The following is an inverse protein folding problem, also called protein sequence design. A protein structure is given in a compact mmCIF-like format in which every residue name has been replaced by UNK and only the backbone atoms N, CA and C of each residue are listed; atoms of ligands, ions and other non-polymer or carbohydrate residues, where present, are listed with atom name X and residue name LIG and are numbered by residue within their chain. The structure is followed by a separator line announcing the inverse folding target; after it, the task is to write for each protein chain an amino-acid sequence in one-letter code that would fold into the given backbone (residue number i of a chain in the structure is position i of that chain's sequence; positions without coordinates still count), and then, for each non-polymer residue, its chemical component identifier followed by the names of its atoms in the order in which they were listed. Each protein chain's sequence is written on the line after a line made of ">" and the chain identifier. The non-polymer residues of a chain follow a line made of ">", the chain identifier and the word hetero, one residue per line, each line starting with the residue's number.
data_IF_376080782139
#
_entry.id   IF_376080782139
#
_cell.length_a   1.000
_cell.length_b   1.000
_cell.length_c   1.000
_cell.angle_alpha   90.00
_cell.angle_beta   90.00
_cell.angle_gamma   90.00
#
_symmetry.space_group_name_H-M   'P 1'
#
loop_
_entity.id
_entity.type
_entity.pdbx_description
1 polymer ?
#
# COMPACT_ATOMS: atom_id res chain seq x y z
N UNK A 1 8.00 -8.76 -14.86
CA UNK A 1 8.56 -9.24 -13.19
C UNK A 1 7.81 -7.89 -12.32
N UNK A 2 7.54 -7.83 -11.17
CA UNK A 2 6.45 -7.76 -10.36
C UNK A 2 7.36 -7.04 -9.54
N UNK A 3 6.77 -5.43 -9.14
CA UNK A 3 7.53 -4.44 -8.15
C UNK A 3 6.20 -4.28 -6.88
N UNK A 4 6.34 -4.18 -5.56
CA UNK A 4 5.71 -3.83 -4.79
C UNK A 4 6.00 -2.99 -4.27
N UNK A 5 4.78 -1.92 -3.88
CA UNK A 5 4.97 -0.16 -3.35
C UNK A 5 3.71 0.07 -2.36
N UNK A 6 4.85 0.18 -1.55
CA UNK A 6 3.99 0.57 -0.35
C UNK A 6 2.88 1.88 -0.40
N UNK A 7 1.90 1.53 0.35
CA UNK A 7 0.96 2.69 0.25
C UNK A 7 0.39 2.35 1.70
N UNK A 8 -0.59 3.32 1.83
CA UNK A 8 -1.88 3.46 3.10
C UNK A 8 -3.20 3.49 2.15
N UNK A 9 -4.20 3.03 3.15
CA UNK A 9 -5.60 2.11 2.44
C UNK A 9 -6.07 3.34 3.71
N UNK A 10 -7.37 3.41 3.43
CA UNK A 10 -8.73 3.27 4.57
C UNK A 10 -9.84 2.41 4.25
N UNK A 11 -10.19 1.97 5.05
CA UNK A 11 -11.70 0.93 4.88
C UNK A 11 -12.92 1.55 5.89
N UNK A 12 -13.96 2.26 4.89
CA UNK A 12 -14.89 2.53 5.72
C UNK A 12 -15.47 1.24 6.03
N UNK A 13 -16.02 1.62 7.52
CA UNK A 13 -17.26 0.60 8.30
C UNK A 13 -18.63 1.09 8.76
N UNK A 14 -19.69 0.82 8.98
CA UNK A 14 -20.78 1.07 9.27
C UNK A 14 -20.16 2.24 10.20
N UNK A 15 -19.59 2.17 11.11
CA UNK A 15 -19.36 3.01 12.23
C UNK A 15 -18.14 3.90 12.86
N UNK A 16 -17.11 3.29 11.38
CA UNK A 16 -15.85 4.28 11.72
C UNK A 16 -14.62 3.98 10.79
N UNK A 17 -13.85 5.04 10.65
CA UNK A 17 -13.03 4.33 9.15
C UNK A 17 -11.83 4.37 9.77
N UNK A 18 -10.50 3.09 8.64
CA UNK A 18 -10.03 2.63 9.46
C UNK A 18 -8.60 2.88 8.37
N UNK A 19 -7.72 3.29 8.98
CA UNK A 19 -6.32 3.42 8.30
C UNK A 19 -5.46 2.10 8.17
N UNK A 20 -5.01 1.65 7.51
CA UNK A 20 -4.39 0.66 7.05
C UNK A 20 -3.13 0.44 5.99
N UNK A 21 -2.26 -0.16 6.18
CA UNK A 21 -1.30 -0.37 4.99
C UNK A 21 -1.88 -1.40 3.86
N UNK A 22 -1.59 -1.03 2.70
CA UNK A 22 -1.48 -1.68 1.29
C UNK A 22 -0.28 -2.04 0.91
N UNK A 23 -0.11 -2.84 0.05
CA UNK A 23 0.74 -3.14 -0.97
C UNK A 23 0.33 -3.24 -2.78
N UNK A 24 0.61 -2.10 -3.27
CA UNK A 24 0.28 -2.40 -4.56
C UNK A 24 1.58 -2.70 -5.48
N UNK A 25 0.97 -4.14 -6.46
CA UNK A 25 1.42 -4.88 -7.32
C UNK A 25 1.38 -4.34 -8.34
N UNK A 26 2.63 -3.86 -9.37
CA UNK A 26 2.51 -3.28 -10.63
C UNK A 26 3.64 -4.67 -11.36
N UNK A 27 3.42 -4.62 -12.60
CA UNK A 27 3.97 -5.69 -13.87
C UNK A 27 4.31 -4.57 -14.60
N UNK A 28 6.04 -4.55 -14.62
CA UNK A 28 6.27 -3.48 -15.49
C UNK A 28 6.32 -3.79 -17.20
N UNK A 29 6.26 -4.79 -17.46
CA UNK A 29 5.59 -5.64 -19.05
C UNK A 29 4.06 -5.24 -19.40
N UNK A 30 3.07 -5.07 -18.45
CA UNK A 30 1.80 -4.28 -18.37
C UNK A 30 1.99 -3.19 -18.71
N UNK A 31 2.54 -2.24 -17.74
CA UNK A 31 2.83 -0.74 -17.97
C UNK A 31 2.72 -0.32 -19.32
N UNK A 32 3.53 -0.99 -20.21
CA UNK A 32 3.83 -0.63 -21.68
C UNK A 32 2.55 -0.46 -22.12
N UNK A 33 1.35 -1.45 -21.89
CA UNK A 33 0.42 -1.25 -22.65
C UNK A 33 -0.60 -0.41 -21.44
N UNK A 34 -0.24 0.57 -20.91
CA UNK A 34 -1.24 1.36 -20.57
C UNK A 34 -1.75 1.52 -18.95
N UNK A 35 -1.22 2.31 -17.95
CA UNK A 35 -1.36 2.10 -17.10
C UNK A 35 -2.57 2.00 -16.56
N UNK A 36 -3.85 1.64 -16.66
CA UNK A 36 -5.51 1.07 -16.77
C UNK A 36 -5.38 -0.44 -16.71
N UNK A 37 -4.29 -0.96 -17.42
CA UNK A 37 -4.22 -2.67 -17.94
C UNK A 37 -2.93 -2.96 -16.98
N UNK A 38 -2.27 -1.97 -16.48
CA UNK A 38 -0.79 -2.78 -15.56
C UNK A 38 -1.94 -3.21 -13.89
N UNK A 39 -2.81 -1.80 -13.89
CA UNK A 39 -3.16 -2.08 -12.29
C UNK A 39 -4.18 -2.95 -12.46
N UNK A 40 -5.07 -3.53 -13.22
CA UNK A 40 -6.03 -4.52 -13.22
C UNK A 40 -5.51 -5.97 -12.80
N UNK A 41 -4.31 -6.27 -13.49
CA UNK A 41 -3.52 -7.64 -13.51
C UNK A 41 -2.91 -7.89 -12.39
N UNK A 42 -2.56 -7.08 -11.56
CA UNK A 42 -2.13 -7.67 -10.02
C UNK A 42 -2.73 -7.26 -8.83
N UNK A 43 -2.99 -7.69 -7.79
CA UNK A 43 -3.91 -7.78 -6.61
C UNK A 43 -2.81 -6.47 -6.02
N UNK A 44 -3.59 -5.68 -5.33
CA UNK A 44 -3.43 -5.18 -3.89
C UNK A 44 -3.34 -6.16 -2.90
N UNK A 45 -2.46 -5.85 -2.29
CA UNK A 45 -2.58 -6.69 -0.57
C UNK A 45 -2.72 -5.52 0.63
N UNK A 46 -4.00 -6.21 0.80
CA UNK A 46 -4.22 -5.30 2.38
C UNK A 46 -3.63 -5.85 3.29
N UNK A 47 -3.12 -4.88 4.79
CA UNK A 47 -3.01 -5.85 6.09
C UNK A 47 -4.34 -6.07 6.55
N UNK A 48 -4.29 -7.05 7.55
CA UNK A 48 -5.48 -7.79 8.44
C UNK A 48 -5.38 -6.46 9.73
N UNK A 49 -4.27 -5.52 10.33
CA UNK A 49 -4.62 -5.18 11.37
C UNK A 49 -5.39 -3.77 10.54
N UNK A 50 -5.45 -2.95 11.36
CA UNK A 50 -6.41 -1.44 10.98
C UNK A 50 -6.10 -0.67 12.79
N UNK A 51 -6.31 0.71 12.16
CA UNK A 51 -6.08 1.52 13.11
C UNK A 51 -7.89 2.43 12.83
N UNK A 52 -8.46 2.94 14.59
CA UNK A 52 -9.27 3.26 14.23
C UNK A 52 -8.74 5.13 13.75
N UNK A 53 -8.85 5.68 13.02
CA UNK A 53 -8.94 6.60 12.51
C UNK A 53 -8.66 8.09 13.54
N UNK A 54 -10.14 8.09 14.55
CA UNK A 54 -9.94 8.86 15.33
C UNK A 54 -8.80 8.88 16.59
N UNK A 55 -8.21 7.59 16.57
CA UNK A 55 -6.66 7.32 17.50
C UNK A 55 -5.34 7.57 16.53
N UNK A 56 -5.61 8.52 15.74
CA UNK A 56 -4.60 8.49 14.98
C UNK A 56 -4.01 10.10 13.77
N UNK A 57 -5.81 9.93 13.57
CA UNK A 57 -5.75 11.47 12.98
C UNK A 57 -5.08 12.69 12.88
N UNK A 58 -4.59 13.08 14.60
CA UNK A 58 -4.24 13.99 14.27
C UNK A 58 -2.45 14.01 14.53
N UNK A 59 -1.85 13.29 14.22
CA UNK A 59 -0.59 12.69 13.68
C UNK A 59 -0.18 11.87 12.47
N UNK A 60 -1.32 11.48 11.53
CA UNK A 60 -1.25 11.16 10.19
C UNK A 60 0.29 11.49 9.87
N UNK A 61 0.13 12.74 9.32
CA UNK A 61 1.51 12.75 8.93
C UNK A 61 2.87 12.79 8.93
N UNK A 62 3.05 12.21 10.53
CA UNK A 62 4.48 11.38 10.99
C UNK A 62 4.22 10.14 10.95
N UNK A 63 3.65 9.71 10.39
CA UNK A 63 3.41 8.19 10.29
C UNK A 63 4.52 7.71 9.09
N UNK A 64 5.79 7.06 9.37
CA UNK A 64 6.12 6.42 9.12
C UNK A 64 5.78 5.64 7.45
N UNK A 65 5.88 5.64 6.40
CA UNK A 65 5.21 4.79 5.60
C UNK A 65 6.72 3.96 4.74
N UNK A 66 6.66 2.86 4.74
CA UNK A 66 8.36 2.16 4.19
C UNK A 66 7.60 0.70 3.42
N UNK A 67 8.93 0.52 2.66
CA UNK A 67 8.75 -0.69 1.97
C UNK A 67 10.25 -1.45 1.69
N UNK A 68 10.14 -2.60 1.92
CA UNK A 68 11.31 -3.45 1.31
C UNK A 68 10.95 -4.74 0.72
N UNK A 69 11.84 -4.78 -0.53
CA UNK A 69 12.18 -5.61 -0.93
C UNK A 69 13.39 -7.00 -0.61
N UNK A 70 12.68 -8.31 -0.59
CA UNK A 70 13.92 -9.25 -0.31
C UNK A 70 14.18 -10.75 -1.15
N UNK A 71 15.51 -10.21 -1.78
CA UNK A 71 15.77 -11.13 -3.02
C UNK A 71 16.18 -12.41 -1.93
N UNK A 72 16.73 -13.48 -2.69
CA UNK A 72 16.74 -14.96 -2.44
C UNK A 72 17.40 -15.07 -0.86
N UNK A 73 18.02 -13.97 -0.72
CA UNK A 73 19.39 -14.14 0.66
C UNK A 73 18.44 -13.87 2.04
N UNK A 74 17.37 -13.03 2.04
CA UNK A 74 16.59 -12.84 2.87
C UNK A 74 17.02 -11.29 3.50
N UNK A 75 18.25 -10.70 3.18
CA UNK A 75 18.19 -9.05 3.32
C UNK A 75 17.29 -8.14 2.54
N UNK A 76 16.00 -8.04 3.39
CA UNK A 76 15.55 -6.84 2.81
C UNK A 76 16.18 -5.81 2.40
N UNK A 77 15.91 -5.09 1.12
CA UNK A 77 16.34 -4.23 1.02
C UNK A 77 15.62 -2.94 1.23
N UNK A 78 15.79 -1.95 1.62
CA UNK A 78 14.40 -0.59 1.92
C UNK A 78 14.39 -0.19 0.56
N UNK A 79 13.27 -0.06 -0.21
CA UNK A 79 13.08 0.51 -1.31
C UNK A 79 12.25 2.01 -1.41
N UNK A 80 11.22 1.97 -0.37
CA UNK A 80 10.76 3.20 -0.04
C UNK A 80 10.85 3.53 1.68
N UNK A 81 11.12 5.12 1.62
CA UNK A 81 11.29 5.47 3.07
C UNK A 81 10.89 7.03 2.69
N UNK A 82 9.49 7.28 3.85
CA UNK A 82 9.43 8.62 3.81
C UNK A 82 7.73 8.74 4.72
N UNK A 83 6.71 9.52 4.43
CA UNK A 83 5.61 9.48 5.57
C UNK A 83 4.49 9.97 4.62
N UNK A 84 3.54 9.86 5.45
CA UNK A 84 2.27 9.67 4.97
C UNK A 84 2.25 11.30 4.34
N UNK A 85 2.38 12.36 4.56
CA UNK A 85 2.62 13.72 4.21
C UNK A 85 3.37 13.90 3.19
N UNK A 86 3.31 13.01 2.40
CA UNK A 86 4.45 13.02 0.98
C UNK A 86 3.05 12.81 0.00
N UNK A 87 2.07 12.47 0.91
CA UNK A 87 0.95 12.00 -0.24
C UNK A 87 -0.53 13.06 0.06
N UNK A 88 -1.51 13.27 -0.63
CA UNK A 88 -3.15 13.91 -0.22
C UNK A 88 -3.85 12.99 1.30
N UNK A 89 -4.02 13.83 1.92
CA UNK A 89 -3.78 13.31 3.56
C UNK A 89 -5.11 12.04 3.22
N UNK A 90 -5.32 11.49 4.18
CA UNK A 90 -6.28 10.86 3.88
C UNK A 90 -8.03 10.93 3.75
N UNK A 91 -8.11 12.47 4.90
CA UNK A 91 -8.95 13.40 5.31
C UNK A 91 -9.41 13.64 4.11
N UNK A 92 -8.87 14.71 2.73
CA UNK A 92 -9.09 14.67 1.65
C UNK A 92 -9.92 13.78 0.92
N UNK A 93 -9.63 12.35 0.87
CA UNK A 93 -10.17 11.53 0.30
C UNK A 93 -11.81 11.04 1.19
N UNK A 94 -11.45 10.90 2.44
CA UNK A 94 -12.81 10.60 3.04
C UNK A 94 -13.43 11.95 2.31
N UNK A 95 -13.29 12.86 2.57
CA UNK A 95 -14.13 13.78 2.12
C UNK A 95 -14.82 13.82 0.64
N UNK A 96 -13.90 13.32 -0.20
CA UNK A 96 -14.23 13.26 -1.89
C UNK A 96 -14.76 12.25 -1.97
N UNK A 97 -14.75 10.91 -1.29
CA UNK A 97 -15.32 9.66 -1.65
C UNK A 97 -16.92 9.92 -0.65
N UNK A 98 -16.98 10.35 0.44
CA UNK A 98 -18.27 10.67 0.99
C UNK A 98 -19.29 11.84 0.19
N UNK A 99 -18.62 12.66 -0.56
CA UNK A 99 -19.45 13.81 -1.22
C UNK A 99 -19.71 13.22 -2.28
N UNK A 100 -19.51 12.01 -2.83
CA UNK A 100 -19.52 10.88 -4.09
C UNK A 100 -20.46 9.91 -3.82
N UNK A 101 -21.04 9.93 -2.70
CA UNK A 101 -21.84 8.89 -2.13
C UNK A 101 -21.48 6.97 -2.18
N UNK A 102 -20.07 6.81 -2.12
CA UNK A 102 -19.43 5.87 -2.21
C UNK A 102 -18.98 5.30 -0.63
N UNK A 103 -18.75 6.24 0.17
CA UNK A 103 -18.39 5.96 1.31
C UNK A 103 -19.60 5.03 2.11
N UNK A 104 -19.60 3.54 1.34
CA UNK A 104 -20.22 2.96 1.82
C UNK A 104 -19.67 1.37 2.84
N UNK A 105 -20.07 0.91 3.58
CA UNK A 105 -19.30 -0.46 4.24
C UNK A 105 -19.08 -1.35 3.49
N UNK A 106 -17.36 -1.99 3.50
CA UNK A 106 -17.05 -2.46 2.80
C UNK A 106 -16.10 -1.57 1.74
N UNK A 107 -16.09 -0.40 1.43
CA UNK A 107 -15.62 0.55 0.65
C UNK A 107 -13.74 0.56 1.19
N UNK A 108 -12.93 0.40 0.49
CA UNK A 108 -11.91 0.66 0.19
C UNK A 108 -11.10 1.59 -0.18
N UNK A 109 -10.63 2.33 0.40
CA UNK A 109 -9.40 3.67 -0.96
C UNK A 109 -8.20 3.13 -0.42
N UNK A 110 -7.14 3.17 -1.98
CA UNK A 110 -5.73 3.19 -1.70
C UNK A 110 -5.18 3.91 -2.43
N UNK A 111 -4.54 4.98 -1.60
CA UNK A 111 -3.73 5.95 -2.05
C UNK A 111 -2.99 5.50 -2.97
N UNK A 112 -2.16 6.51 -3.59
CA UNK A 112 -0.88 6.75 -4.53
C UNK A 112 0.30 6.08 -3.56
N UNK A 113 1.86 5.92 -3.94
CA UNK A 113 2.83 5.76 -3.24
C UNK A 113 4.03 6.58 -3.59
N UNK A 114 4.51 6.60 -2.42
CA UNK A 114 5.39 7.57 -2.38
C UNK A 114 6.67 7.37 -3.20
N UNK A 115 7.53 8.01 -3.85
CA UNK A 115 8.44 7.63 -4.44
C UNK A 115 9.54 6.60 -4.08
N UNK A 116 9.67 5.23 -5.11
CA UNK A 116 10.97 4.02 -4.85
C UNK A 116 12.18 4.71 -5.22
N UNK A 117 13.09 4.25 -4.21
CA UNK A 117 14.24 4.30 -4.85
C UNK A 117 15.01 3.78 -5.70
N UNK A 118 15.19 4.39 -6.78
CA UNK A 118 15.60 3.98 -7.97
C UNK A 118 17.24 3.24 -8.35
N UNK A 119 18.32 3.43 -6.98
CA UNK A 119 18.94 2.55 -6.69
C UNK A 119 18.92 1.22 -6.79
N UNK A 120 17.68 0.29 -6.13
CA UNK A 120 17.39 -0.77 -5.64
C UNK A 120 16.81 -1.63 -6.81
N UNK A 121 16.91 -2.34 -7.01
CA UNK A 121 16.43 -3.75 -7.53
C UNK A 121 15.10 -4.36 -6.74
N UNK A 122 14.05 -3.43 -6.94
CA UNK A 122 12.86 -3.59 -6.73
C UNK A 122 12.14 -4.78 -7.38
N UNK A 123 12.09 -5.49 -8.00
CA UNK A 123 11.58 -7.00 -8.95
C UNK A 123 12.43 -8.08 -7.95
N UNK A 124 11.49 -8.68 -7.10
CA UNK A 124 11.44 -9.62 -6.66
C UNK A 124 10.42 -10.62 -6.71
N UNK A 125 10.43 -11.93 -5.77
CA UNK A 125 9.13 -12.77 -5.58
C UNK A 125 8.48 -12.25 -3.60
N UNK A 126 9.39 -11.60 -3.21
CA UNK A 126 8.95 -10.79 -1.93
C UNK A 126 8.77 -9.47 -1.44
N UNK A 127 8.00 -8.83 -0.93
CA UNK A 127 7.83 -7.72 -0.25
C UNK A 127 7.18 -7.43 0.97
N UNK A 128 7.85 -6.85 1.82
CA UNK A 128 7.10 -6.43 3.10
C UNK A 128 7.16 -4.88 3.36
N UNK A 129 5.79 -4.60 3.18
CA UNK A 129 5.42 -3.00 3.68
C UNK A 129 4.94 -2.79 5.08
N UNK A 130 4.69 -1.48 5.39
CA UNK A 130 4.70 -1.38 7.07
C UNK A 130 3.96 0.25 6.86
N UNK A 131 3.22 0.19 7.85
CA UNK A 131 3.05 1.91 8.42
C UNK A 131 3.06 1.94 9.75
N UNK A 132 4.27 2.79 10.39
CA UNK A 132 4.96 3.03 12.32
C UNK A 132 3.87 4.16 12.36
N UNK A 133 3.27 4.08 13.49
CA UNK A 133 3.58 5.59 14.35
C UNK A 133 4.32 5.84 15.36
N UNK A 134 5.13 6.68 14.57
CA UNK A 134 6.06 7.45 15.57
C UNK A 134 6.25 7.40 17.28
N UNK A 135 4.73 8.07 17.74
CA UNK A 135 4.27 8.46 18.55
C UNK A 135 3.95 6.99 19.71
N UNK A 136 3.87 6.74 19.55
CA UNK A 136 3.08 4.51 20.17
C UNK A 136 4.23 3.48 19.74
N UNK A 137 5.06 3.73 18.66
CA UNK A 137 5.63 2.98 18.33
C UNK A 137 4.84 1.80 17.11
N UNK A 138 3.70 1.93 17.53
CA UNK A 138 2.68 0.89 16.79
C UNK A 138 2.82 0.56 15.27
N UNK A 139 2.87 -0.70 14.94
CA UNK A 139 3.18 -0.62 13.40
C UNK A 139 2.13 -1.73 12.94
N UNK A 140 1.61 -1.42 11.50
CA UNK A 140 0.80 -2.33 10.72
C UNK A 140 1.58 -2.70 9.53
N UNK A 141 1.56 -3.70 9.76
CA UNK A 141 2.65 -4.36 8.21
C UNK A 141 1.74 -5.46 8.01
N UNK A 142 2.40 -5.57 6.26
CA UNK A 142 2.06 -7.17 5.64
C UNK A 142 3.50 -7.53 5.40
N UNK A 143 3.49 -8.68 5.09
CA UNK A 143 4.66 -9.37 4.45
C UNK A 143 4.04 -10.59 3.55
N UNK A 144 4.25 -10.96 1.86
CA UNK A 144 4.00 -11.37 1.22
C UNK A 144 5.01 -12.40 0.30
N UNK A 145 4.63 -13.36 -0.29
CA UNK A 145 5.55 -13.69 -1.50
C UNK A 145 4.53 -14.40 -2.32
N UNK A 146 5.00 -14.06 -3.74
CA UNK A 146 4.19 -14.37 -5.11
C UNK A 146 4.76 -15.74 -5.51
N UNK A 147 3.83 -16.35 -6.12
CA UNK A 147 4.60 -17.22 -6.94
C UNK A 147 3.95 -16.45 -8.46
N UNK A 148 4.99 -17.10 -9.58
CA UNK A 148 4.60 -16.77 -10.67
C UNK A 148 3.63 -17.68 -11.47
N UNK A 149 2.14 -16.57 -11.90
CA UNK A 149 0.94 -17.98 -12.61
C UNK A 149 1.72 -19.20 -13.87
N UNK A 150 0.98 -19.80 -13.51
CA UNK A 150 1.22 -21.25 -14.89
C UNK A 150 0.86 -20.80 -15.65
N UNK A 151 1.31 -20.97 -16.85
CA UNK A 151 0.95 -20.53 -18.11
C UNK A 151 -0.09 -21.03 -18.33
N UNK A 152 -1.03 -20.37 -19.71
CA UNK A 152 -2.84 -20.66 -19.46
C UNK A 152 -2.84 -22.06 -20.41
N UNK A 153 -3.43 -23.15 -20.22
CA UNK A 153 -3.71 -24.25 -20.47
C UNK A 153 -4.79 -23.99 -22.00
N UNK A 154 -3.82 -23.43 -23.19
CA UNK A 154 -4.62 -23.58 -24.67
C UNK A 154 -4.17 -22.07 -24.94
#
# INVERSE_FOLDING_TARGET
>A
MTSGKAKWAIVFTANDVLPTVACGLTDRALEENGVAWSKKTSPDVLSKKAWRLKDVEENLDAIRLEAFVTAADRNGKQIQNGTLAELLPPKYWIEKVTERGDAEEGTILISGAIPIDGEVNQFANAWRVAMTNPDTDDTIAIAYTIKPMLEPIG
#
